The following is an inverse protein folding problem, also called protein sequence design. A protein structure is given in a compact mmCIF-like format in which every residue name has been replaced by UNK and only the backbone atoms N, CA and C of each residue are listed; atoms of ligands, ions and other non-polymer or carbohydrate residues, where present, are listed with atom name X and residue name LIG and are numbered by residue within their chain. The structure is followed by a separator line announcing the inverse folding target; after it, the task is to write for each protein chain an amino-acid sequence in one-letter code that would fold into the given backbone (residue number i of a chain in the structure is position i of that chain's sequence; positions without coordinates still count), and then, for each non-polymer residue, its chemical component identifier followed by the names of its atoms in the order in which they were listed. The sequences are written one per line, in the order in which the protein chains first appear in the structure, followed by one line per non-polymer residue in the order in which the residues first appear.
data_IF_689904349322
#
_entry.id   IF_689904349322
#
_cell.length_a   1.000
_cell.length_b   1.000
_cell.length_c   1.000
_cell.angle_alpha   90.00
_cell.angle_beta   90.00
_cell.angle_gamma   90.00
#
_symmetry.space_group_name_H-M   'P 1'
#
loop_
_entity.id
_entity.type
_entity.pdbx_description
1 polymer ?
#
# COMPACT_ATOMS: atom_id res chain seq x y z
N UNK A 1 21.02 3.06 11.69
CA UNK A 1 19.51 3.37 11.60
C UNK A 1 18.84 3.83 10.56
N UNK A 2 17.83 3.20 10.31
CA UNK A 2 17.09 3.21 8.88
C UNK A 2 17.28 4.73 8.19
N UNK A 3 17.26 4.20 6.76
CA UNK A 3 17.38 5.81 6.50
C UNK A 3 16.31 6.21 5.23
N UNK A 4 15.62 7.40 5.29
CA UNK A 4 14.59 7.08 4.29
C UNK A 4 14.43 7.45 2.92
N UNK A 5 15.97 6.93 2.65
CA UNK A 5 15.85 6.22 1.10
C UNK A 5 15.72 4.87 1.21
N UNK A 6 16.05 4.23 2.15
CA UNK A 6 16.11 2.59 2.23
C UNK A 6 14.61 2.79 2.09
N UNK A 7 13.58 3.35 3.65
CA UNK A 7 12.49 3.05 3.50
C UNK A 7 11.55 3.06 2.50
N UNK A 8 12.12 4.15 1.85
CA UNK A 8 11.03 4.15 0.06
C UNK A 8 11.84 3.49 -0.57
N UNK A 9 12.68 2.63 -0.82
CA UNK A 9 12.72 1.27 -1.22
C UNK A 9 12.29 0.34 -0.72
N UNK A 10 11.74 -0.03 0.08
CA UNK A 10 11.30 -0.78 0.93
C UNK A 10 9.86 -1.12 0.76
N UNK A 11 9.44 0.39 1.10
CA UNK A 11 7.86 0.81 0.13
C UNK A 11 7.62 0.31 -1.12
N UNK A 12 8.51 0.85 -1.96
CA UNK A 12 8.63 0.35 -3.50
C UNK A 12 8.10 -1.07 -3.58
N UNK A 13 9.14 -1.68 -2.83
CA UNK A 13 9.44 -3.21 -3.14
C UNK A 13 7.80 -3.59 -2.28
N UNK A 14 7.24 -3.70 -1.42
CA UNK A 14 6.12 -4.10 -1.30
C UNK A 14 4.74 -3.98 -1.89
N UNK A 15 4.96 -2.35 -2.62
CA UNK A 15 3.93 -2.03 -3.31
C UNK A 15 3.86 -3.19 -4.96
N UNK A 16 5.07 -3.61 -5.41
CA UNK A 16 5.17 -4.29 -6.39
C UNK A 16 5.09 -5.64 -6.29
N UNK A 17 5.39 -5.90 -4.92
CA UNK A 17 5.02 -7.43 -4.37
C UNK A 17 3.34 -7.56 -4.49
N UNK A 18 2.42 -6.34 -3.75
CA UNK A 18 1.17 -6.52 -3.85
C UNK A 18 0.56 -6.42 -5.60
N UNK A 19 1.45 -5.25 -6.13
CA UNK A 19 0.59 -5.25 -7.82
C UNK A 19 0.72 -6.37 -8.29
N UNK A 20 2.30 -7.36 -8.54
CA UNK A 20 2.32 -8.39 -9.06
C UNK A 20 0.88 -9.37 -8.37
N UNK A 21 0.81 -9.69 -7.07
CA UNK A 21 -0.31 -10.47 -7.03
C UNK A 21 -1.79 -10.23 -7.11
N UNK A 22 -2.11 -8.72 -7.36
CA UNK A 22 -3.13 -8.45 -7.94
C UNK A 22 -3.17 -8.68 -9.03
N UNK A 23 -2.61 -8.57 -10.10
CA UNK A 23 -2.08 -9.19 -11.75
C UNK A 23 -2.11 -10.39 -11.98
N UNK A 24 -1.51 -11.02 -11.19
CA UNK A 24 -1.39 -12.93 -11.54
C UNK A 24 -2.23 -13.27 -10.97
N UNK A 25 -2.55 -13.45 -9.73
CA UNK A 25 -3.34 -13.68 -8.40
C UNK A 25 -4.92 -13.13 -8.30
N UNK A 26 -5.32 -12.13 -9.21
CA UNK A 26 -6.55 -11.18 -8.16
C UNK A 26 -8.03 -12.25 -7.78
N UNK A 27 -8.02 -13.65 -7.92
CA UNK A 27 -8.52 -14.07 -7.42
C UNK A 27 -8.71 -14.54 -5.95
N UNK A 28 -7.17 -14.80 -5.55
CA UNK A 28 -7.11 -15.54 -4.43
C UNK A 28 -7.03 -14.18 -3.45
N UNK A 29 -5.72 -13.04 -3.97
CA UNK A 29 -6.09 -11.59 -3.10
C UNK A 29 -7.82 -11.34 -3.19
N UNK A 30 -8.21 -11.54 -3.81
CA UNK A 30 -9.98 -11.36 -3.31
C UNK A 30 -10.61 -11.84 -2.24
N UNK A 31 -10.37 -13.59 -1.97
CA UNK A 31 -10.50 -14.12 -1.68
C UNK A 31 -10.09 -13.70 -0.04
N UNK A 32 -8.78 -13.78 -0.13
CA UNK A 32 -7.89 -13.29 1.14
C UNK A 32 -8.95 -12.75 1.92
N UNK A 33 -9.45 -11.70 1.49
CA UNK A 33 -10.47 -10.38 1.75
C UNK A 33 -11.77 -11.08 1.77
N UNK A 34 -12.00 -12.25 1.79
CA UNK A 34 -13.24 -13.01 1.80
C UNK A 34 -14.15 -12.53 0.89
N UNK A 35 -13.67 -11.64 -0.17
CA UNK A 35 -14.59 -11.22 -1.37
C UNK A 35 -14.33 -12.49 -2.86
N UNK A 36 -15.58 -12.47 -3.34
CA UNK A 36 -15.58 -13.32 -4.58
C UNK A 36 -15.00 -12.34 -5.88
N UNK A 37 -14.37 -13.14 -6.83
CA UNK A 37 -13.95 -12.18 -7.80
C UNK A 37 -14.88 -12.46 -8.79
N UNK A 38 -15.33 -11.24 -9.22
CA UNK A 38 -16.50 -11.26 -10.29
C UNK A 38 -16.37 -10.77 -11.46
N UNK A 39 -17.09 -10.16 -12.97
CA UNK A 39 -16.82 -10.15 -13.54
C UNK A 39 -16.61 -8.25 -13.38
N UNK A 40 -17.17 -7.41 -12.73
CA UNK A 40 -17.18 -6.28 -12.77
C UNK A 40 -16.19 -5.83 -11.88
N UNK A 41 -15.67 -6.83 -10.72
CA UNK A 41 -14.23 -6.81 -10.43
C UNK A 41 -13.30 -7.11 -11.21
N UNK A 42 -13.32 -7.87 -12.19
CA UNK A 42 -12.07 -7.99 -13.16
C UNK A 42 -12.00 -7.04 -13.84
N UNK A 43 -12.80 -5.99 -14.33
CA UNK A 43 -12.77 -4.64 -14.99
C UNK A 43 -12.20 -3.72 -14.09
N UNK A 44 -12.68 -3.76 -12.79
CA UNK A 44 -11.91 -2.86 -11.70
C UNK A 44 -10.64 -2.67 -11.35
N UNK A 45 -10.24 -4.44 -11.23
CA UNK A 45 -8.79 -4.53 -10.32
C UNK A 45 -8.08 -3.78 -11.11
N UNK A 46 -8.00 -4.14 -12.68
CA UNK A 46 -6.74 -3.40 -13.32
C UNK A 46 -6.64 -1.88 -12.89
N UNK A 47 -7.40 -1.27 -13.03
CA UNK A 47 -7.27 0.13 -13.08
C UNK A 47 -7.29 0.38 -11.18
N UNK A 48 -7.55 -0.38 -10.36
CA UNK A 48 -6.87 0.24 -9.18
C UNK A 48 -5.73 0.05 -9.08
N UNK A 49 -4.73 -1.33 -9.97
CA UNK A 49 -3.91 -1.59 -9.89
C UNK A 49 -2.72 -0.65 -10.51
N UNK A 50 -3.61 0.15 -11.32
CA UNK A 50 -2.76 1.41 -11.83
C UNK A 50 -2.78 2.65 -10.86
N UNK A 51 -3.30 2.84 -10.08
CA UNK A 51 -2.84 3.77 -9.18
C UNK A 51 -1.91 3.47 -8.48
N UNK A 52 -1.57 2.00 -8.32
CA UNK A 52 -0.20 1.53 -7.16
C UNK A 52 1.00 2.06 -8.11
N UNK A 53 1.10 1.36 -9.96
CA UNK A 53 1.86 1.81 -10.35
C UNK A 53 2.31 2.79 -10.54
N UNK A 54 1.43 3.74 -10.38
CA UNK A 54 1.71 5.13 -10.02
C UNK A 54 2.77 5.63 -8.78
N UNK A 55 2.41 5.25 -7.70
CA UNK A 55 2.82 5.71 -7.44
C UNK A 55 4.13 4.68 -6.50
N UNK A 56 4.42 3.39 -7.32
CA UNK A 56 5.51 2.75 -7.74
C UNK A 56 6.93 3.80 -8.12
N UNK A 57 6.11 4.00 -9.46
CA UNK A 57 6.70 5.45 -10.61
C UNK A 57 7.43 6.05 -9.87
N UNK A 58 6.25 6.92 -9.29
CA UNK A 58 6.80 8.15 -8.21
C UNK A 58 7.25 7.86 -6.88
N UNK A 59 7.69 7.26 -6.50
CA UNK A 59 8.23 6.63 -5.44
C UNK A 59 9.86 7.08 -5.98
N UNK A 60 9.83 5.87 -6.62
CA UNK A 60 11.32 5.82 -7.68
C UNK A 60 12.06 6.99 -8.30
N UNK A 61 10.80 7.77 -8.41
CA UNK A 61 11.60 9.29 -9.17
C UNK A 61 12.05 9.81 -7.88
N UNK A 62 11.20 10.19 -6.98
CA UNK A 62 11.21 10.78 -5.33
C UNK A 62 12.80 10.81 -4.64
N UNK A 63 12.96 9.57 -4.71
CA UNK A 63 13.84 9.04 -4.15
C UNK A 63 15.76 9.51 -5.34
N UNK A 64 15.10 10.02 -5.53
CA UNK A 64 16.37 10.83 -7.53
C UNK A 64 16.61 12.20 -7.69
N UNK A 65 15.07 12.27 -7.35
CA UNK A 65 14.13 14.19 -7.38
C UNK A 65 14.97 15.07 -5.70
N UNK A 66 14.89 14.13 -5.14
CA UNK A 66 14.67 15.43 -4.15
C UNK A 66 16.08 15.27 -3.12
N UNK A 67 16.81 16.12 -3.08
CA UNK A 67 18.02 16.02 -2.40
C UNK A 67 18.05 15.93 -0.57
N UNK A 68 17.15 16.38 0.00
CA UNK A 68 16.58 16.15 1.23
C UNK A 68 15.49 15.25 1.57
N UNK A 69 15.61 14.43 1.23
CA UNK A 69 14.60 13.42 1.45
C UNK A 69 13.55 13.28 2.60
N UNK A 70 14.15 14.17 3.74
CA UNK A 70 13.61 14.18 5.11
C UNK A 70 12.31 14.80 4.69
N UNK A 71 12.00 15.48 3.92
CA UNK A 71 11.11 16.88 3.58
C UNK A 71 10.01 15.70 3.03
N UNK A 72 9.94 14.57 2.80
CA UNK A 72 8.53 13.64 2.02
C UNK A 72 8.23 12.80 3.16
N UNK A 73 9.00 12.76 4.47
CA UNK A 73 8.85 11.67 5.40
C UNK A 73 7.19 11.97 6.22
N UNK A 74 6.62 13.27 6.06
CA UNK A 74 5.16 13.21 6.62
C UNK A 74 4.39 12.72 5.67
N UNK A 75 4.75 13.35 3.95
CA UNK A 75 4.10 13.22 3.22
C UNK A 75 3.51 11.46 2.99
N UNK A 76 4.66 10.69 3.05
CA UNK A 76 4.59 9.16 2.91
C UNK A 76 3.95 8.27 4.35
N UNK A 77 4.01 8.87 5.18
CA UNK A 77 3.54 8.52 6.54
C UNK A 77 2.36 8.51 5.82
N UNK A 78 1.26 9.47 5.70
CA UNK A 78 -0.22 10.11 5.34
C UNK A 78 -0.42 9.14 3.87
N UNK A 79 0.22 9.12 2.77
CA UNK A 79 0.40 7.89 1.64
C UNK A 79 -0.44 6.89 2.24
N UNK A 80 0.63 6.00 3.34
CA UNK A 80 0.63 5.10 3.80
C UNK A 80 -0.46 4.72 4.87
N UNK A 81 -0.96 5.33 5.24
CA UNK A 81 -2.08 5.37 5.98
C UNK A 81 -3.58 5.50 5.51
N UNK A 82 -3.38 5.99 4.51
CA UNK A 82 -4.29 5.92 3.80
C UNK A 82 -5.50 4.50 3.45
N UNK A 83 -4.43 3.50 2.98
CA UNK A 83 -5.46 1.93 3.36
C UNK A 83 -5.61 1.53 4.54
N UNK A 84 -5.14 2.18 5.33
CA UNK A 84 -5.67 1.89 6.49
C UNK A 84 -6.79 2.49 6.81
N UNK A 85 -7.10 3.85 6.79
CA UNK A 85 -8.44 4.51 6.65
C UNK A 85 -9.72 3.78 6.13
N UNK A 86 -9.38 3.86 4.69
CA UNK A 86 -10.04 2.81 3.27
C UNK A 86 -10.29 1.24 4.24
N UNK A 87 -8.95 0.55 4.84
CA UNK A 87 -9.59 -0.48 5.25
C UNK A 87 -10.75 -0.81 6.18
N UNK A 88 -10.56 0.22 6.87
CA UNK A 88 -11.17 0.36 8.58
C UNK A 88 -12.69 0.11 8.34
N UNK A 89 -12.68 1.60 7.00
CA UNK A 89 -14.47 1.93 6.74
C UNK A 89 -14.86 0.71 6.39
N UNK A 90 -13.96 0.18 5.21
CA UNK A 90 -14.98 -0.82 5.05
C UNK A 90 -15.41 -2.04 5.30
N UNK A 91 -14.18 -2.49 6.67
CA UNK A 91 -14.69 -3.22 7.27
C UNK A 91 -16.16 -2.75 8.61
N UNK A 92 -16.10 -1.60 9.44
CA UNK A 92 -16.79 -1.21 10.10
C UNK A 92 -17.90 -1.00 9.59
N UNK A 93 -18.03 -0.65 8.24
CA UNK A 93 -19.59 -0.84 7.71
C UNK A 93 -19.78 -2.16 6.63
N UNK A 94 -19.13 -3.41 7.21
CA UNK A 94 -19.84 -4.12 6.97
C UNK A 94 -20.03 -4.60 5.28
N UNK A 95 -18.77 -3.61 4.84
CA UNK A 95 -18.54 -4.17 3.25
C UNK A 95 -17.79 -5.12 2.78
N UNK A 96 -16.43 -4.96 3.64
CA UNK A 96 -15.33 -6.16 3.28
C UNK A 96 -15.63 -6.77 5.14
N UNK A 97 -15.64 -7.86 4.96
CA UNK A 97 -15.18 -9.05 6.20
C UNK A 97 -13.92 -8.83 6.88
N UNK A 98 -13.58 -9.04 8.42
CA UNK A 98 -12.44 -8.96 9.16
C UNK A 98 -11.90 -10.00 8.91
N UNK A 99 -10.81 -10.30 7.71
CA UNK A 99 -10.06 -12.09 7.68
C UNK A 99 -8.74 -11.54 8.10
N UNK A 100 -7.90 -12.67 8.24
CA UNK A 100 -6.61 -12.55 8.69
C UNK A 100 -5.83 -11.81 7.61
N UNK A 101 -5.91 -11.74 6.11
CA UNK A 101 -5.66 -11.10 5.34
C UNK A 101 -5.34 -9.21 5.80
N UNK A 102 -6.54 -9.28 5.84
CA UNK A 102 -6.92 -7.97 6.50
C UNK A 102 -6.15 -7.35 7.73
N UNK A 103 -6.13 -8.20 8.64
CA UNK A 103 -5.37 -7.78 9.99
C UNK A 103 -3.44 -7.39 9.65
N UNK A 104 -3.36 -8.71 8.72
CA UNK A 104 -2.19 -8.48 8.03
C UNK A 104 -1.60 -7.16 7.04
N UNK A 105 -2.39 -6.83 6.35
CA UNK A 105 -2.06 -5.81 5.73
C UNK A 105 -2.54 -4.46 6.42
N UNK A 106 -3.12 -4.30 7.60
CA UNK A 106 -3.33 -3.21 8.56
C UNK A 106 -2.12 -2.64 9.00
N UNK A 107 -1.08 -4.07 9.49
CA UNK A 107 -0.06 -4.13 10.31
C UNK A 107 0.87 -3.93 9.39
N UNK A 108 1.20 -3.87 8.35
CA UNK A 108 2.25 -3.72 6.77
C UNK A 108 2.23 -2.33 6.83
N UNK A 109 0.77 -1.69 6.84
CA UNK A 109 0.89 -0.18 6.42
C UNK A 109 1.16 0.44 8.01
N UNK A 110 0.69 0.23 8.69
CA UNK A 110 0.70 0.97 10.36
C UNK A 110 2.29 0.65 10.62
N UNK A 111 3.02 -0.37 10.04
CA UNK A 111 4.66 -0.21 9.97
C UNK A 111 5.21 0.20 9.08
N UNK A 112 4.75 1.17 8.38
CA UNK A 112 5.38 2.06 7.34
C UNK A 112 5.18 3.14 7.82
N UNK A 113 3.68 3.50 8.16
CA UNK A 113 3.11 4.95 8.52
C UNK A 113 4.25 4.97 10.35
N UNK A 114 4.34 4.47 11.23
CA UNK A 114 5.20 4.34 12.36
C UNK A 114 6.69 4.89 11.90
N UNK A 115 7.31 3.99 10.81
CA UNK A 115 8.63 4.02 10.51
C UNK A 115 8.93 5.37 9.64
N UNK A 116 7.86 6.15 9.13
CA UNK A 116 7.90 7.12 8.42
C UNK A 116 8.05 8.26 9.29
N UNK A 117 6.77 8.21 10.39
CA UNK A 117 7.14 9.34 11.49
C UNK A 117 8.61 9.45 12.16
N UNK A 118 8.76 8.66 12.48
CA UNK A 118 9.88 8.09 13.84
C UNK A 118 11.36 8.37 12.69
N UNK A 119 11.43 7.77 11.71
CA UNK A 119 12.94 7.82 10.87
C UNK A 119 13.54 9.20 11.07
N UNK A 120 14.64 9.19 11.66
CA UNK A 120 15.51 10.46 11.97
C UNK A 120 15.83 10.98 10.47
N UNK A 121 15.99 12.37 10.05
CA UNK A 121 16.82 12.98 8.94
C UNK A 121 17.99 11.88 8.18
#
# INVERSE_FOLDING_TARGET
MISVKFLLRILTGFLVLFTLGGVFSPEEMMKSFGMRYTKEAAAIVPFALMGQLFLIILTLQIINWIKDLSKVKMTYSFITFMPVCLNVYQAVTGVVPLTIAFYFEQAIWLTFVISFYIVKK
#
